data_IF_606004382876
#
_entry.id   IF_606004382876
#
_cell.length_a   1.000
_cell.length_b   1.000
_cell.length_c   1.000
_cell.angle_alpha   90.00
_cell.angle_beta   90.00
_cell.angle_gamma   90.00
#
_symmetry.space_group_name_H-M   'P 1'
#
loop_
_entity.id
_entity.type
_entity.pdbx_description
1 polymer ?
#
# COMPACT_ATOMS: atom_id res chain seq x y z
N UNK A 1 -6.03 32.31 34.91
CA UNK A 1 -5.83 30.96 34.74
C UNK A 1 -6.87 30.42 35.77
N UNK A 2 -7.84 29.76 34.83
CA UNK A 2 -8.94 28.49 35.44
C UNK A 2 -8.95 27.58 34.58
N UNK A 3 -8.52 26.08 35.61
CA UNK A 3 -8.05 24.88 34.89
C UNK A 3 -9.74 24.08 35.21
N UNK A 4 -10.19 24.02 34.00
CA UNK A 4 -11.58 23.13 34.04
C UNK A 4 -11.53 21.65 33.43
N UNK A 5 -11.62 21.47 34.80
CA UNK A 5 -12.15 19.94 34.48
C UNK A 5 -12.86 18.97 34.10
N UNK A 6 -12.21 18.28 33.16
CA UNK A 6 -12.51 16.72 32.43
C UNK A 6 -13.97 16.69 31.80
N UNK A 7 -14.60 17.52 31.25
CA UNK A 7 -15.81 16.87 30.68
C UNK A 7 -15.96 17.11 29.36
N UNK A 8 -16.27 15.92 28.60
CA UNK A 8 -16.54 16.05 26.97
C UNK A 8 -17.94 17.45 26.77
N UNK A 9 -17.55 17.68 25.73
CA UNK A 9 -18.36 18.72 25.07
C UNK A 9 -19.86 18.12 23.90
N UNK A 10 -20.32 18.39 24.85
CA UNK A 10 -21.82 17.62 23.67
C UNK A 10 -22.41 18.60 22.91
N UNK A 11 -22.69 18.53 21.54
CA UNK A 11 -24.03 19.39 20.97
C UNK A 11 -23.66 20.97 20.78
N UNK A 12 -22.74 21.69 20.38
CA UNK A 12 -22.20 23.23 20.18
C UNK A 12 -22.82 24.06 18.42
N UNK A 13 -23.11 24.47 18.75
CA UNK A 13 -22.91 25.63 17.12
C UNK A 13 -21.62 26.11 16.21
N UNK A 14 -21.27 26.62 17.57
CA UNK A 14 -19.70 27.33 17.03
C UNK A 14 -18.78 27.14 18.33
N UNK A 15 -17.81 26.57 18.19
CA UNK A 15 -16.44 26.39 19.06
C UNK A 15 -15.38 27.33 18.78
N UNK A 16 -14.89 27.85 20.34
CA UNK A 16 -13.77 28.88 20.30
C UNK A 16 -12.64 28.24 19.14
N UNK A 17 -11.73 28.98 18.63
CA UNK A 17 -10.65 29.03 17.43
C UNK A 17 -10.28 27.72 18.39
N UNK A 18 -9.69 27.19 18.98
CA UNK A 18 -8.73 26.49 19.78
C UNK A 18 -9.35 25.75 20.50
N UNK A 19 -9.50 24.30 20.85
CA UNK A 19 -9.84 23.90 22.19
C UNK A 19 -8.72 23.17 22.27
N UNK A 20 -8.55 22.98 24.05
CA UNK A 20 -7.57 22.47 24.45
C UNK A 20 -7.75 22.14 25.81
N UNK A 21 -9.51 20.83 25.81
CA UNK A 21 -9.73 19.91 27.13
C UNK A 21 -9.36 18.65 26.51
N UNK A 22 -9.10 18.12 28.10
CA UNK A 22 -8.87 16.83 28.26
C UNK A 22 -9.83 16.04 27.47
N UNK A 23 -11.21 16.10 27.60
CA UNK A 23 -12.93 15.11 27.37
C UNK A 23 -12.53 15.11 25.47
N UNK A 24 -14.11 14.67 25.00
CA UNK A 24 -13.91 14.41 23.70
C UNK A 24 -14.90 15.56 22.77
N UNK A 25 -15.27 15.95 21.81
CA UNK A 25 -16.20 16.26 21.21
C UNK A 25 -17.14 15.44 20.62
N UNK A 26 -18.94 15.47 20.93
CA UNK A 26 -19.46 14.71 20.33
C UNK A 26 -20.81 15.35 19.93
N UNK A 27 -21.04 15.64 18.28
CA UNK A 27 -22.19 16.63 17.51
C UNK A 27 -21.71 17.37 17.44
N UNK A 28 -22.28 18.10 16.76
CA UNK A 28 -22.09 19.53 16.23
C UNK A 28 -21.93 20.05 14.87
N UNK A 29 -22.11 21.41 14.63
CA UNK A 29 -22.14 21.62 13.09
C UNK A 29 -20.49 21.78 12.64
N UNK A 30 -19.83 22.65 13.31
CA UNK A 30 -18.01 22.94 13.50
C UNK A 30 -17.33 23.09 14.30
N UNK A 31 -16.35 22.05 14.29
CA UNK A 31 -15.00 22.18 15.45
C UNK A 31 -14.91 23.37 15.36
N UNK A 32 -13.60 23.95 16.38
CA UNK A 32 -12.78 24.70 16.47
C UNK A 32 -11.33 24.42 15.23
N UNK A 33 -10.81 25.71 14.73
CA UNK A 33 -9.93 25.45 14.05
C UNK A 33 -8.33 24.37 13.97
N UNK A 34 -8.78 24.43 15.39
CA UNK A 34 -7.56 23.37 16.43
C UNK A 34 -7.94 22.46 17.55
N UNK A 35 -8.15 21.64 17.03
CA UNK A 35 -8.51 20.68 18.53
C UNK A 35 -6.89 20.32 19.40
N UNK A 36 -6.87 19.82 20.29
CA UNK A 36 -5.62 19.54 21.69
C UNK A 36 -6.35 19.09 22.43
N UNK A 37 -6.43 17.70 22.66
CA UNK A 37 -7.05 16.75 23.64
C UNK A 37 -7.08 15.24 23.47
N UNK A 38 -7.30 14.97 25.10
CA UNK A 38 -7.15 13.50 25.11
C UNK A 38 -8.22 12.77 24.07
N UNK A 39 -9.29 13.01 24.02
CA UNK A 39 -10.94 12.17 23.47
C UNK A 39 -10.74 12.61 22.14
N UNK A 40 -11.28 11.63 21.54
CA UNK A 40 -12.08 11.70 20.33
C UNK A 40 -12.96 13.01 19.79
N UNK A 41 -13.12 12.97 18.45
CA UNK A 41 -14.06 13.84 17.92
C UNK A 41 -15.39 13.01 16.25
N UNK A 42 -16.39 13.30 17.52
CA UNK A 42 -17.61 12.16 16.60
C UNK A 42 -18.72 12.74 15.85
N UNK A 43 -19.37 13.25 15.47
CA UNK A 43 -20.64 13.09 14.68
C UNK A 43 -20.54 14.45 14.48
N UNK A 44 -19.95 15.52 13.84
CA UNK A 44 -19.61 16.63 13.15
C UNK A 44 -19.58 16.77 11.73
N UNK A 45 -20.40 17.74 11.24
CA UNK A 45 -20.29 18.02 9.92
C UNK A 45 -18.57 18.57 9.82
N UNK A 46 -17.68 19.48 10.05
CA UNK A 46 -16.76 19.97 9.86
C UNK A 46 -15.73 19.78 11.24
N UNK A 47 -14.97 19.07 10.78
CA UNK A 47 -13.70 18.79 11.47
C UNK A 47 -12.54 20.11 11.84
N UNK A 48 -11.93 20.17 12.84
CA UNK A 48 -10.87 21.07 12.92
C UNK A 48 -9.96 20.93 11.72
N UNK A 49 -9.28 21.90 11.14
CA UNK A 49 -8.28 21.75 10.21
C UNK A 49 -6.87 21.26 10.90
N UNK A 50 -6.99 21.61 12.49
CA UNK A 50 -5.94 20.51 12.89
C UNK A 50 -6.14 20.08 14.15
N UNK A 51 -6.05 18.63 13.86
CA UNK A 51 -6.51 17.56 14.98
C UNK A 51 -5.16 16.65 15.78
N UNK A 52 -4.69 17.38 17.12
CA UNK A 52 -3.92 16.81 17.96
C UNK A 52 -3.92 16.28 18.62
N UNK A 53 -4.81 14.94 19.06
CA UNK A 53 -5.34 14.27 20.72
C UNK A 53 -5.16 12.46 20.59
N UNK A 54 -5.23 12.03 21.63
CA UNK A 54 -5.53 10.67 21.61
C UNK A 54 -6.18 9.69 21.24
N UNK A 55 -7.46 10.50 21.24
CA UNK A 55 -8.73 9.80 20.33
C UNK A 55 -8.98 9.53 18.82
N UNK A 56 -9.74 9.24 18.51
CA UNK A 56 -10.00 9.15 16.54
C UNK A 56 -10.57 10.38 16.27
N UNK A 57 -11.00 10.20 15.05
CA UNK A 57 -11.93 11.55 14.24
C UNK A 57 -13.07 10.46 13.37
N UNK A 58 -14.58 10.18 13.86
CA UNK A 58 -15.70 9.52 13.15
C UNK A 58 -16.63 10.24 12.75
N UNK A 59 -17.25 9.93 11.69
CA UNK A 59 -18.30 10.43 10.88
C UNK A 59 -18.22 11.87 10.90
N UNK A 60 -19.08 12.44 9.78
CA UNK A 60 -18.53 13.86 9.38
C UNK A 60 -18.33 13.84 7.87
N UNK A 61 -18.34 14.94 7.44
CA UNK A 61 -18.20 15.00 5.96
C UNK A 61 -16.58 15.40 5.08
N UNK A 62 -16.29 16.20 5.97
CA UNK A 62 -14.83 16.62 5.79
C UNK A 62 -14.09 16.63 7.21
N UNK A 63 -13.03 15.59 6.72
CA UNK A 63 -11.72 15.55 8.06
C UNK A 63 -10.99 16.24 8.45
N UNK A 64 -10.28 16.91 9.61
CA UNK A 64 -9.19 17.70 9.47
C UNK A 64 -8.18 17.52 8.30
N UNK A 65 -7.45 18.95 7.60
CA UNK A 65 -6.61 19.17 6.87
C UNK A 65 -5.53 18.09 7.49
N UNK A 66 -5.04 18.59 8.94
CA UNK A 66 -3.79 17.62 9.23
C UNK A 66 -4.67 16.97 10.99
N UNK A 67 -4.07 15.24 10.77
CA UNK A 67 -4.50 14.79 11.82
C UNK A 67 -3.26 14.17 12.55
N UNK A 68 -3.34 14.21 13.62
CA UNK A 68 -1.94 14.03 14.40
C UNK A 68 -2.33 13.32 15.61
N UNK A 69 -2.20 12.18 16.17
CA UNK A 69 -2.99 10.83 17.15
C UNK A 69 -3.02 9.95 17.81
N UNK A 70 -3.37 9.41 18.58
CA UNK A 70 -3.14 7.76 19.17
C UNK A 70 -4.32 6.95 18.01
N UNK A 71 -5.80 7.84 17.91
CA UNK A 71 -6.87 6.61 17.31
C UNK A 71 -6.72 7.45 15.80
N UNK A 72 -7.53 6.32 15.29
CA UNK A 72 -7.99 6.15 14.03
C UNK A 72 -8.82 7.26 13.31
N UNK A 73 -9.06 7.15 11.59
CA UNK A 73 -9.82 8.26 11.27
C UNK A 73 -11.21 7.19 10.36
N UNK A 74 -11.94 7.42 10.88
CA UNK A 74 -13.36 6.71 10.45
C UNK A 74 -14.39 7.11 9.23
N UNK A 75 -15.18 7.55 8.47
CA UNK A 75 -15.76 7.70 7.79
C UNK A 75 -15.68 9.10 7.35
N UNK A 76 -16.43 9.74 6.68
CA UNK A 76 -16.48 11.24 5.84
C UNK A 76 -15.81 10.94 4.43
N UNK A 77 -15.97 11.92 3.37
CA UNK A 77 -15.78 11.96 2.35
C UNK A 77 -14.69 12.20 1.55
N UNK A 78 -13.63 13.33 2.45
CA UNK A 78 -12.47 13.43 1.94
C UNK A 78 -11.66 13.54 3.61
N UNK A 79 -11.03 12.33 3.82
CA UNK A 79 -9.38 12.39 4.71
C UNK A 79 -8.31 13.24 4.49
N UNK A 80 -7.98 13.60 5.75
CA UNK A 80 -6.91 14.79 6.15
C UNK A 80 -5.53 14.39 5.04
N UNK A 81 -5.45 15.74 4.34
CA UNK A 81 -3.99 15.73 3.96
C UNK A 81 -3.01 15.20 4.04
N UNK A 82 -2.45 15.00 5.41
CA UNK A 82 -1.90 14.34 6.11
C UNK A 82 -2.10 13.36 7.35
N UNK A 83 -2.05 12.63 7.42
CA UNK A 83 -1.93 11.52 9.09
C UNK A 83 -1.19 11.22 9.22
N UNK A 84 -0.85 11.11 10.47
CA UNK A 84 0.05 11.05 11.66
C UNK A 84 -0.40 10.07 12.87
N UNK A 85 -0.83 8.58 12.91
CA UNK A 85 -1.59 8.41 13.77
C UNK A 85 -1.42 6.88 13.86
N UNK A 86 -1.72 6.33 15.34
CA UNK A 86 -1.45 4.90 16.22
C UNK A 86 -2.53 3.88 15.05
N UNK A 87 -3.80 4.12 15.22
CA UNK A 87 -4.74 3.30 14.34
C UNK A 87 -4.66 3.82 12.71
N UNK A 88 -5.59 2.96 12.12
CA UNK A 88 -5.60 3.25 10.37
C UNK A 88 -7.00 4.31 9.99
N UNK A 89 -6.81 4.12 8.87
CA UNK A 89 -7.67 4.90 8.26
C UNK A 89 -9.10 3.81 7.70
N UNK A 90 -10.31 4.36 7.93
CA UNK A 90 -11.17 3.37 7.30
C UNK A 90 -12.45 3.63 6.81
N UNK A 91 -12.77 3.68 5.59
CA UNK A 91 -13.99 3.86 4.45
C UNK A 91 -13.81 5.43 3.57
N UNK A 92 -14.45 5.93 3.16
CA UNK A 92 -14.36 7.32 2.39
C UNK A 92 -14.21 7.75 1.14
N UNK A 93 -13.72 8.35 0.51
CA UNK A 93 -13.86 8.38 -1.29
C UNK A 93 -12.00 8.87 -0.95
N UNK A 94 -11.88 9.65 -0.85
CA UNK A 94 -10.75 10.40 -0.93
C UNK A 94 -9.22 9.80 0.41
N UNK A 95 -8.32 9.26 0.28
CA UNK A 95 -7.14 9.09 1.03
C UNK A 95 -6.69 10.10 1.35
N UNK A 96 -5.25 9.70 2.57
CA UNK A 96 -4.56 11.30 2.60
C UNK A 96 -3.27 11.40 1.69
N UNK A 97 -3.08 12.73 1.09
CA UNK A 97 -2.32 12.41 0.20
C UNK A 97 -0.81 11.99 1.00
N UNK A 98 -0.44 11.76 2.03
CA UNK A 98 0.63 11.73 3.17
C UNK A 98 -0.22 10.87 4.16
N UNK A 99 -0.15 9.36 4.39
CA UNK A 99 -0.04 8.78 5.13
C UNK A 99 1.13 8.11 6.38
N UNK A 100 1.17 8.56 7.74
CA UNK A 100 2.06 7.76 8.20
C UNK A 100 1.77 7.07 9.74
N UNK A 101 1.62 5.87 9.76
CA UNK A 101 1.07 5.51 10.82
C UNK A 101 1.20 3.85 11.28
N UNK A 102 0.71 3.13 12.49
CA UNK A 102 0.63 1.55 12.88
C UNK A 102 -0.13 1.00 12.25
N UNK A 103 -1.67 1.60 12.11
CA UNK A 103 -2.79 0.91 11.15
C UNK A 103 -2.67 0.97 9.53
N UNK A 104 -3.72 0.20 8.95
CA UNK A 104 -3.63 0.45 7.48
C UNK A 104 -4.66 1.46 6.83
N UNK A 105 -4.79 0.99 5.47
CA UNK A 105 -5.79 2.44 5.04
C UNK A 105 -6.74 1.07 4.55
N UNK A 106 -7.92 1.34 4.81
CA UNK A 106 -9.23 0.36 4.01
C UNK A 106 -10.17 0.99 3.68
N UNK A 107 -10.17 0.85 2.40
CA UNK A 107 -11.80 1.81 1.80
C UNK A 107 -11.00 2.81 0.41
N UNK A 108 -11.90 3.56 0.13
CA UNK A 108 -11.24 4.76 -0.27
C UNK A 108 -11.90 4.41 -1.85
N UNK A 109 -11.53 5.68 -2.82
CA UNK A 109 -11.77 5.27 -4.54
C UNK A 109 -9.92 5.14 -4.35
N UNK A 110 -9.61 6.32 -4.15
CA UNK A 110 -8.32 6.83 -4.02
C UNK A 110 -7.24 6.48 -3.06
N UNK A 111 -6.27 6.08 -2.79
CA UNK A 111 -5.08 5.68 -1.66
C UNK A 111 -4.57 7.15 -1.56
N UNK A 112 -3.56 6.85 -0.50
CA UNK A 112 -2.47 7.98 -0.13
C UNK A 112 -1.42 7.68 -1.16
N UNK A 113 -1.10 8.80 -2.06
CA UNK A 113 0.10 9.14 -2.97
C UNK A 113 1.29 8.43 -1.89
N UNK A 114 1.57 8.61 -0.87
CA UNK A 114 3.03 8.07 0.17
C UNK A 114 2.34 7.69 1.25
N UNK A 115 2.30 6.09 1.72
CA UNK A 115 2.47 5.20 2.46
C UNK A 115 3.23 4.98 3.37
N UNK A 116 3.13 5.59 4.59
CA UNK A 116 4.16 4.95 5.31
C UNK A 116 3.40 4.36 6.55
N UNK A 117 3.75 2.78 6.97
CA UNK A 117 2.88 2.25 8.19
C UNK A 117 3.14 0.85 8.26
N UNK A 118 2.64 0.66 9.37
CA UNK A 118 2.81 -0.82 9.93
C UNK A 118 1.79 -1.76 9.27
N UNK A 119 0.31 -1.37 9.40
CA UNK A 119 -0.64 -1.73 8.56
C UNK A 119 -0.47 -2.07 6.62
N UNK A 120 -1.35 -2.64 6.07
CA UNK A 120 -1.47 -2.83 4.86
C UNK A 120 -2.88 -1.79 4.11
N UNK A 121 -2.96 -1.80 2.59
CA UNK A 121 -3.69 -1.01 1.73
C UNK A 121 -4.57 -1.69 1.29
N UNK A 122 -5.73 -1.80 1.55
CA UNK A 122 -6.87 -2.49 1.14
C UNK A 122 -7.52 -1.92 0.26
N UNK A 123 -8.00 -2.08 -0.83
CA UNK A 123 -9.15 -1.33 -1.63
C UNK A 123 -8.76 -0.05 -2.01
N UNK A 124 -9.63 0.23 -3.37
CA UNK A 124 -9.57 0.94 -3.74
C UNK A 124 -9.55 0.97 -5.45
N UNK A 125 -9.54 2.31 -6.03
CA UNK A 125 -9.12 2.63 -7.53
C UNK A 125 -7.60 2.68 -8.16
N UNK A 126 -7.23 3.32 -7.27
CA UNK A 126 -5.57 3.92 -7.27
C UNK A 126 -4.72 3.38 -5.82
N UNK A 127 -4.05 2.67 -6.32
CA UNK A 127 -2.83 2.69 -5.49
C UNK A 127 -1.61 3.67 -4.83
N UNK A 128 -0.82 4.03 -3.59
CA UNK A 128 -0.18 4.66 -3.42
C UNK A 128 0.84 4.96 -4.66
N UNK A 129 1.36 6.00 -5.09
CA UNK A 129 2.73 6.41 -6.08
C UNK A 129 4.05 5.51 -5.10
N UNK A 130 4.12 5.56 -4.08
CA UNK A 130 5.34 5.41 -3.18
C UNK A 130 4.81 4.63 -1.74
N UNK A 131 4.72 3.13 -1.72
CA UNK A 131 4.67 2.42 -0.72
C UNK A 131 5.82 2.12 0.07
N UNK A 132 5.61 2.64 1.57
CA UNK A 132 6.45 1.64 2.62
C UNK A 132 6.12 0.98 3.48
N UNK A 133 5.69 -0.36 4.00
CA UNK A 133 4.94 -0.83 5.03
C UNK A 133 5.25 -2.19 5.72
N UNK A 134 4.66 -2.63 6.32
CA UNK A 134 5.10 -3.80 6.62
C UNK A 134 4.04 -5.42 6.17
N UNK A 135 2.85 -4.77 6.12
CA UNK A 135 1.91 -5.70 5.04
C UNK A 135 1.63 -5.19 4.00
N UNK A 136 1.07 -6.46 3.19
CA UNK A 136 0.94 -6.36 1.50
C UNK A 136 -0.36 -5.07 0.98
N UNK A 137 -0.49 -4.85 -0.36
CA UNK A 137 -1.15 -3.84 -0.65
C UNK A 137 -2.15 -4.73 -2.00
N UNK A 138 -3.28 -4.65 -1.20
CA UNK A 138 -4.41 -5.53 -2.21
C UNK A 138 -5.91 -4.82 -2.74
N UNK A 139 -6.68 -4.85 -3.94
CA UNK A 139 -6.97 -4.64 -4.68
C UNK A 139 -6.94 -3.33 -5.25
N UNK A 140 -7.31 -3.24 -6.21
CA UNK A 140 -7.35 -2.02 -7.33
C UNK A 140 -7.16 -2.07 -8.95
N UNK A 141 -6.77 -1.28 -9.22
CA UNK A 141 -6.82 -0.92 -10.81
C UNK A 141 -5.09 -0.39 -11.45
N UNK A 142 -5.08 0.93 -10.59
CA UNK A 142 -3.93 1.32 -10.93
C UNK A 142 -2.78 1.26 -10.35
N UNK A 143 -0.96 1.76 -10.81
CA UNK A 143 -0.16 1.37 -10.07
C UNK A 143 0.71 1.76 -9.40
N UNK A 144 1.69 0.89 -8.65
CA UNK A 144 2.72 1.85 -7.28
C UNK A 144 3.91 2.08 -8.49
N UNK A 145 4.61 3.30 -7.72
CA UNK A 145 5.56 3.54 -9.05
C UNK A 145 6.52 2.87 -8.06
N UNK A 146 6.99 2.46 -6.64
CA UNK A 146 8.02 1.80 -5.76
C UNK A 146 7.13 1.39 -4.41
N UNK A 147 7.32 0.00 -4.35
CA UNK A 147 6.88 -0.69 -3.29
C UNK A 147 8.12 -0.92 -2.65
N UNK A 148 8.41 -1.25 -1.25
CA UNK A 148 9.32 -1.67 -0.24
C UNK A 148 8.18 -1.88 1.08
N UNK A 149 7.90 -2.98 1.11
CA UNK A 149 7.51 -3.65 2.20
C UNK A 149 8.23 -5.02 2.59
N UNK A 150 7.35 -6.07 3.70
CA UNK A 150 7.04 -6.84 4.02
C UNK A 150 6.46 -7.58 3.77
N UNK A 151 5.11 -7.66 3.37
CA UNK A 151 3.78 -7.87 2.58
C UNK A 151 3.79 -7.76 0.83
N UNK A 152 2.74 -8.28 0.26
CA UNK A 152 2.94 -9.15 -0.87
C UNK A 152 2.12 -7.85 -1.71
N UNK A 153 1.86 -7.65 -2.76
CA UNK A 153 1.03 -7.31 -4.19
C UNK A 153 0.04 -7.85 -4.76
N UNK A 154 -1.31 -7.80 -4.52
CA UNK A 154 -2.64 -8.60 -4.91
C UNK A 154 -3.28 -7.32 -5.73
N UNK A 155 -3.53 -8.11 -6.86
CA UNK A 155 -4.43 -7.60 -7.92
C UNK A 155 -4.07 -6.36 -8.83
N UNK A 156 -4.53 -5.62 -9.19
CA UNK A 156 -3.83 -4.52 -10.33
C UNK A 156 -3.91 -4.90 -11.85
N UNK A 157 -4.30 -3.90 -12.67
CA UNK A 157 -3.89 -4.12 -13.89
C UNK A 157 -2.34 -4.43 -14.07
N UNK A 158 -1.82 -3.45 -13.17
CA UNK A 158 -0.20 -3.39 -13.59
C UNK A 158 0.52 -3.24 -12.07
N UNK A 159 1.67 -3.41 -11.81
CA UNK A 159 2.78 -4.02 -10.72
C UNK A 159 3.86 -3.06 -10.38
N UNK A 160 4.34 -2.41 -9.57
CA UNK A 160 5.26 -1.91 -9.23
C UNK A 160 6.23 -1.13 -10.12
N UNK A 161 6.22 -0.40 -10.76
CA UNK A 161 7.78 0.05 -11.79
C UNK A 161 9.30 -0.75 -11.02
N UNK A 162 9.04 -0.48 -9.36
CA UNK A 162 10.05 -1.11 -8.49
C UNK A 162 9.58 -1.73 -7.24
N UNK A 163 9.87 -3.09 -7.48
CA UNK A 163 9.05 -3.91 -6.31
C UNK A 163 10.52 -4.02 -5.42
N UNK A 164 10.60 -4.04 -3.74
CA UNK A 164 11.61 -4.26 -2.85
C UNK A 164 10.73 -5.11 -1.59
N UNK A 165 10.81 -6.07 -1.56
CA UNK A 165 9.58 -6.65 -0.56
C UNK A 165 9.73 -8.26 -0.36
N UNK A 166 9.80 -9.00 0.95
CA UNK A 166 9.60 -9.95 1.14
C UNK A 166 8.49 -10.58 0.49
N UNK A 167 7.14 -10.44 0.06
CA UNK A 167 6.15 -11.09 0.16
C UNK A 167 6.04 -10.97 -1.70
N UNK A 168 5.05 -12.29 -2.11
CA UNK A 168 5.09 -12.33 -3.75
C UNK A 168 3.97 -11.04 -4.29
N UNK A 169 4.18 -11.38 -5.48
CA UNK A 169 3.39 -10.11 -6.05
C UNK A 169 2.31 -10.92 -7.55
N UNK A 170 1.38 -11.13 -7.32
CA UNK A 170 0.00 -11.52 -7.81
C UNK A 170 -0.99 -11.18 -8.16
N UNK A 171 -0.79 -11.29 -10.05
CA UNK A 171 -1.68 -10.59 -10.87
C UNK A 171 -1.25 -9.18 -11.82
N UNK A 172 -2.12 -8.84 -12.34
CA UNK A 172 -1.87 -7.91 -13.58
C UNK A 172 -1.42 -8.46 -14.98
N UNK A 173 -1.73 -7.42 -15.80
CA UNK A 173 -1.21 -8.00 -17.17
C UNK A 173 0.33 -7.71 -17.17
N UNK A 174 0.88 -6.36 -16.56
CA UNK A 174 1.98 -5.85 -16.98
C UNK A 174 2.76 -5.74 -15.18
N UNK A 175 4.03 -7.19 -15.19
CA UNK A 175 4.82 -6.75 -13.85
C UNK A 175 5.67 -5.68 -13.50
N UNK A 176 6.71 -5.74 -12.83
CA UNK A 176 7.43 -4.57 -12.24
C UNK A 176 8.56 -4.92 -13.38
N UNK A 177 8.88 -3.44 -13.79
CA UNK A 177 10.29 -3.14 -14.16
C UNK A 177 11.18 -3.80 -13.64
N UNK A 178 11.60 -4.05 -12.79
CA UNK A 178 12.50 -3.84 -11.15
C UNK A 178 12.20 -4.58 -10.12
N UNK A 179 12.20 -5.90 -10.06
CA UNK A 179 11.73 -7.35 -8.89
C UNK A 179 13.01 -7.42 -8.11
N UNK A 180 13.10 -7.06 -6.82
CA UNK A 180 13.72 -7.50 -5.73
C UNK A 180 13.29 -8.11 -4.30
N UNK A 181 12.83 -9.30 -4.31
CA UNK A 181 11.88 -9.74 -3.05
C UNK A 181 12.22 -11.32 -3.46
N UNK A 182 11.79 -11.99 -2.33
CA UNK A 182 11.61 -13.44 -1.30
C UNK A 182 10.79 -13.89 -2.16
N UNK A 183 9.63 -13.35 -2.57
CA UNK A 183 8.72 -14.36 -2.95
C UNK A 183 8.04 -14.53 -4.26
N UNK A 184 6.92 -15.85 -4.61
CA UNK A 184 6.75 -15.84 -5.92
C UNK A 184 6.02 -14.30 -7.10
N UNK A 185 6.54 -14.61 -8.06
CA UNK A 185 5.69 -13.42 -8.86
C UNK A 185 4.72 -14.18 -9.72
N UNK A 186 3.95 -14.10 -9.90
CA UNK A 186 2.73 -15.08 -10.14
C UNK A 186 1.41 -14.03 -11.24
N UNK A 187 1.17 -14.37 -11.95
CA UNK A 187 0.43 -13.64 -13.29
C UNK A 187 0.91 -12.62 -14.67
N UNK A 188 0.14 -12.57 -15.55
CA UNK A 188 0.47 -12.01 -16.10
C UNK A 188 1.21 -11.96 -17.61
N UNK A 189 0.75 -11.04 -18.63
CA UNK A 189 1.43 -11.47 -19.84
C UNK A 189 2.86 -11.05 -20.26
N UNK A 190 3.27 -9.88 -19.16
CA UNK A 190 4.67 -9.08 -19.04
C UNK A 190 5.46 -9.75 -17.56
N UNK A 191 6.38 -10.03 -17.64
CA UNK A 191 7.43 -10.44 -16.47
C UNK A 191 8.32 -9.03 -16.27
N UNK A 192 9.30 -8.69 -15.22
CA UNK A 192 10.02 -7.84 -14.81
C UNK A 192 10.71 -7.53 -15.81
N UNK A 193 11.94 -6.82 -16.33
CA UNK A 193 12.41 -6.58 -17.28
C UNK A 193 13.74 -7.29 -16.39
N UNK A 194 14.19 -6.97 -15.09
CA UNK A 194 15.16 -7.54 -14.32
C UNK A 194 14.62 -8.13 -12.79
N UNK A 195 14.64 -9.38 -12.35
CA UNK A 195 14.28 -9.91 -11.48
C UNK A 195 15.88 -10.22 -10.76
N UNK A 196 15.79 -10.70 -9.44
CA UNK A 196 16.46 -10.50 -8.38
C UNK A 196 15.82 -11.09 -7.18
N UNK A 197 16.08 -12.49 -6.20
CA UNK A 197 15.23 -12.80 -5.40
C UNK A 197 15.79 -14.47 -4.77
N UNK A 198 14.52 -14.62 -3.66
CA UNK A 198 14.65 -16.08 -3.61
C UNK A 198 13.66 -17.06 -4.54
N UNK A 199 12.86 -16.45 -4.76
CA UNK A 199 11.31 -16.78 -5.24
C UNK A 199 11.12 -17.61 -6.70
N UNK A 200 10.36 -17.93 -6.83
CA UNK A 200 9.94 -18.45 -8.61
C UNK A 200 9.39 -17.49 -9.28
N UNK A 201 9.40 -17.33 -10.52
CA UNK A 201 8.71 -16.72 -11.27
C UNK A 201 7.40 -17.67 -12.36
N UNK A 202 6.14 -17.67 -11.90
CA UNK A 202 5.19 -18.90 -12.56
C UNK A 202 4.55 -17.83 -13.66
N UNK A 203 3.98 -18.72 -14.64
CA UNK A 203 3.41 -18.22 -15.83
C UNK A 203 3.69 -17.10 -16.54
N UNK A 204 2.45 -16.64 -17.88
CA UNK A 204 2.88 -15.07 -18.37
C UNK A 204 3.78 -15.47 -19.63
N UNK A 205 3.55 -14.42 -20.85
CA UNK A 205 3.90 -15.39 -21.99
C UNK A 205 5.91 -15.12 -21.95
N UNK A 206 5.89 -13.55 -21.54
CA UNK A 206 7.57 -13.01 -21.72
C UNK A 206 8.19 -13.78 -20.30
N UNK A 207 9.61 -14.04 -20.12
CA UNK A 207 10.35 -13.82 -19.30
C UNK A 207 11.32 -12.65 -19.21
N UNK A 208 11.48 -12.39 -17.48
CA UNK A 208 12.54 -11.56 -17.47
C UNK A 208 14.18 -11.60 -18.61
N UNK A 209 14.46 -10.25 -19.08
CA UNK A 209 15.12 -10.29 -19.74
C UNK A 209 16.69 -10.60 -19.09
N UNK A 210 16.73 -10.38 -17.60
CA UNK A 210 17.91 -11.05 -16.28
C UNK A 210 16.99 -11.54 -15.36
N UNK A 211 17.38 -12.75 -15.06
CA UNK A 211 17.30 -12.96 -13.85
C UNK A 211 18.25 -13.56 -13.09
N UNK A 212 18.23 -13.22 -11.77
CA UNK A 212 19.40 -13.70 -10.93
C UNK A 212 18.81 -13.80 -9.48
N UNK A 213 18.21 -14.97 -9.40
CA UNK A 213 17.24 -15.98 -7.59
C UNK A 213 17.92 -17.04 -7.74
N UNK A 214 17.39 -17.74 -6.43
CA UNK A 214 17.79 -18.91 -5.80
C UNK A 214 16.77 -19.91 -6.55
N UNK A 215 15.16 -19.01 -6.97
CA UNK A 215 14.32 -20.08 -7.12
C UNK A 215 14.28 -20.20 -8.96
N UNK A 216 13.34 -21.06 -9.41
CA UNK A 216 13.39 -21.25 -10.90
C UNK A 216 12.47 -20.26 -11.80
N UNK A 217 12.22 -20.31 -13.02
CA UNK A 217 10.90 -19.99 -13.28
C UNK A 217 10.15 -21.16 -14.25
N UNK A 218 8.98 -21.07 -13.84
CA UNK A 218 7.87 -21.91 -14.36
C UNK A 218 6.70 -21.10 -15.63
N UNK A 219 7.32 -22.06 -16.85
CA UNK A 219 5.54 -21.28 -17.73
C UNK A 219 6.34 -19.83 -19.10
N UNK A 220 5.83 -19.97 -19.74
CA UNK A 220 6.09 -18.63 -20.90
C UNK A 220 6.29 -19.15 -21.75
N UNK A 221 6.22 -18.41 -22.62
CA UNK A 221 6.70 -18.91 -24.08
C UNK A 221 8.16 -17.87 -24.62
N UNK A 222 8.64 -17.32 -24.08
CA UNK A 222 10.10 -16.64 -24.24
C UNK A 222 10.77 -16.67 -22.87
N UNK A 223 12.54 -17.72 -22.88
CA UNK A 223 13.23 -17.49 -22.03
C UNK A 223 14.18 -16.44 -21.39
N UNK A 224 14.47 -16.05 -20.16
CA UNK A 224 15.34 -14.88 -20.26
C UNK A 224 16.62 -14.91 -20.95
N UNK A 225 16.89 -13.71 -21.57
CA UNK A 225 18.13 -13.32 -22.05
C UNK A 225 19.37 -13.65 -21.63
N UNK A 226 19.35 -13.64 -19.75
CA UNK A 226 20.20 -13.72 -18.98
C UNK A 226 19.61 -14.95 -18.07
N UNK A 227 20.43 -15.92 -17.81
CA UNK A 227 19.56 -16.54 -16.40
C UNK A 227 20.62 -16.82 -15.48
N UNK A 228 20.87 -15.88 -14.30
CA UNK A 228 22.00 -17.13 -12.98
C UNK A 228 20.84 -17.01 -11.89
N UNK A 229 20.56 -18.63 -11.47
CA UNK A 229 19.90 -18.80 -10.26
C UNK A 229 20.01 -20.35 -10.23
N UNK A 230 19.85 -20.65 -8.64
CA UNK A 230 19.37 -22.31 -8.22
C UNK A 230 18.56 -23.08 -9.01
N UNK A 231 17.58 -22.70 -9.26
CA UNK A 231 16.32 -23.76 -10.05
C UNK A 231 16.79 -23.86 -11.74
N UNK A 232 15.98 -24.20 -12.11
CA UNK A 232 15.72 -24.72 -13.28
C UNK A 232 15.02 -23.70 -14.10
N UNK A 233 14.83 -23.57 -15.35
CA UNK A 233 14.30 -23.26 -15.99
C UNK A 233 12.80 -24.01 -17.00
N UNK A 234 11.64 -23.52 -16.52
CA UNK A 234 10.50 -24.93 -17.56
C UNK A 234 9.48 -24.08 -17.82
N UNK A 235 9.87 -24.92 -19.71
CA UNK A 235 8.51 -23.78 -20.14
C UNK A 235 9.23 -23.08 -21.13
N UNK A 236 8.49 -22.08 -22.24
CA UNK A 236 9.32 -21.59 -23.48
C UNK A 236 9.90 -21.95 -24.16
N UNK A 237 9.33 -21.32 -25.42
CA UNK A 237 9.82 -22.12 -26.89
C UNK A 237 11.44 -21.37 -27.60
N UNK A 238 11.98 -20.53 -26.59
CA UNK A 238 13.28 -20.16 -26.56
C UNK A 238 14.34 -20.37 -25.43
N UNK A 239 15.55 -20.86 -25.58
CA UNK A 239 16.06 -20.76 -24.31
C UNK A 239 17.18 -19.87 -23.97
N UNK A 240 17.62 -19.74 -22.96
CA UNK A 240 18.53 -18.25 -22.59
C UNK A 240 19.96 -18.28 -22.81
N UNK A 241 19.86 -17.33 -23.53
CA UNK A 241 21.56 -16.50 -24.32
C UNK A 241 22.58 -17.17 -23.59
N UNK A 242 22.18 -16.66 -22.20
CA UNK A 242 23.66 -16.56 -21.17
C UNK A 242 22.71 -17.47 -19.99
N UNK A 243 23.07 -19.02 -19.72
CA UNK A 243 22.51 -19.80 -18.82
C UNK A 243 23.28 -19.88 -17.70
N UNK A 244 23.61 -19.86 -16.50
CA UNK A 244 24.49 -20.00 -15.57
C UNK A 244 23.64 -20.51 -14.05
N UNK A 245 23.14 -21.72 -14.01
CA UNK A 245 22.20 -22.15 -13.04
C UNK A 245 22.49 -23.57 -12.33
N UNK A 246 21.75 -24.07 -11.71
CA UNK A 246 22.12 -25.39 -10.79
C UNK A 246 20.85 -26.51 -11.59
N UNK A 247 19.77 -25.88 -11.86
CA UNK A 247 18.79 -26.30 -12.72
C UNK A 247 19.08 -26.69 -14.32
N UNK A 248 17.69 -27.65 -15.14
CA UNK A 248 17.94 -27.89 -16.07
C UNK A 248 17.04 -26.57 -16.69
N UNK A 249 16.96 -26.76 -18.42
CA UNK A 249 15.86 -25.56 -19.09
C UNK A 249 15.20 -26.89 -19.52
N UNK A 250 14.61 -27.00 -19.51
CA UNK A 250 13.07 -27.99 -20.24
C UNK A 250 11.77 -27.14 -20.54
N UNK A 251 11.42 -27.93 -22.05
CA UNK A 251 10.37 -27.37 -22.71
C UNK A 251 10.54 -25.96 -23.93
N UNK A 252 11.84 -25.95 -24.59
CA UNK A 252 12.01 -25.58 -25.79
C UNK A 252 12.08 -25.99 -26.90
N UNK A 253 11.53 -25.42 -28.19
CA UNK A 253 11.34 -25.82 -29.53
C UNK A 253 12.72 -25.44 -30.38
N UNK A 254 13.35 -24.60 -29.59
CA UNK A 254 14.57 -24.00 -30.08
C UNK A 254 15.72 -24.22 -29.22
N UNK A 255 15.78 -25.30 -28.08
CA UNK A 255 16.70 -25.29 -27.21
C UNK A 255 17.03 -26.55 -27.59
N UNK A 256 18.82 -26.68 -27.97
CA UNK A 256 20.01 -27.39 -28.03
C UNK A 256 19.47 -28.58 -26.92
N UNK A 257 19.24 -29.62 -27.68
CA UNK A 257 19.17 -30.61 -27.14
C UNK A 257 20.43 -31.47 -26.21
N UNK A 258 20.37 -31.57 -25.33
CA UNK A 258 21.56 -32.72 -24.32
C UNK A 258 21.71 -34.11 -24.89
#
# INVERSE_FOLDING_TARGET
MLHGRGGGVDGGTTYPSNNEEVGGIEGGTTCPSNYRGGGGVDGVTTYPSNYEGGGGVAGGTTCPSNFRGGGGVNGGTTYPSNYRGGRGIEGGTTCPSNYRGGGGVEGGTTCPSNYRGGGGVNGGTTYPSNYRGGQGVEGGTSCLSNYRGGGGVKGGTTCPSNYRGGGSVKGGTTCSSNYRGGGVVDGGTTRPSNYRGGGVVEGGTTCPSNYGAGGGIDGGTTCPSNYRGGGGVDGGSTCPSNYRGGGGVDGGTTCPSN
#
